data_IF_094648151745
#
_entry.id   IF_094648151745
#
_cell.length_a   1.000
_cell.length_b   1.000
_cell.length_c   1.000
_cell.angle_alpha   90.00
_cell.angle_beta   90.00
_cell.angle_gamma   90.00
#
_symmetry.space_group_name_H-M   'P 1'
#
loop_
_entity.id
_entity.type
_entity.pdbx_description
1 polymer ?
#
# COMPACT_ATOMS: atom_id res chain seq x y z
N UNK A 1 2.67 -18.78 -5.61
CA UNK A 1 2.54 -17.77 -4.91
C UNK A 1 1.73 -16.94 -6.18
N UNK A 2 0.87 -15.94 -6.17
CA UNK A 2 0.33 -15.32 -7.42
C UNK A 2 1.21 -14.36 -7.60
N UNK A 3 1.79 -14.36 -8.08
CA UNK A 3 2.92 -13.17 -8.93
C UNK A 3 2.07 -11.67 -8.80
N UNK A 4 2.70 -10.45 -7.80
CA UNK A 4 2.15 -8.91 -7.63
C UNK A 4 2.47 -8.85 -9.12
N UNK A 5 1.69 -8.02 -9.73
CA UNK A 5 1.83 -7.46 -10.71
C UNK A 5 2.49 -6.11 -10.34
N UNK A 6 2.74 -5.08 -11.60
CA UNK A 6 3.41 -4.07 -11.27
C UNK A 6 2.54 -2.76 -10.51
N UNK A 7 1.66 -2.97 -11.14
CA UNK A 7 0.17 -1.96 -9.98
C UNK A 7 0.45 -1.83 -8.60
N UNK A 8 0.48 -3.58 -8.24
CA UNK A 8 0.78 -3.52 -6.89
C UNK A 8 1.66 -3.16 -5.73
N UNK A 9 3.17 -3.41 -6.88
CA UNK A 9 4.48 -3.29 -6.27
C UNK A 9 4.60 -1.88 -6.59
N UNK A 10 4.01 -0.68 -7.12
CA UNK A 10 4.22 0.57 -7.31
C UNK A 10 3.19 1.15 -5.73
N UNK A 11 1.81 0.73 -5.72
CA UNK A 11 0.98 0.64 -4.19
C UNK A 11 1.81 0.58 -3.53
N UNK A 12 3.18 -0.52 -3.00
CA UNK A 12 3.66 -1.00 -2.35
C UNK A 12 4.71 0.05 -1.58
N UNK A 13 5.26 0.70 -2.90
CA UNK A 13 6.42 1.52 -2.77
C UNK A 13 5.58 2.85 -2.24
N UNK A 14 4.88 3.24 -2.86
CA UNK A 14 4.02 4.80 -2.53
C UNK A 14 3.27 4.25 -0.83
N UNK A 15 2.78 3.56 -0.26
CA UNK A 15 3.15 3.06 0.81
C UNK A 15 3.85 3.00 1.67
N UNK A 16 5.12 2.41 1.20
CA UNK A 16 6.09 1.83 2.11
C UNK A 16 6.94 3.67 2.59
N UNK A 17 6.71 4.58 1.15
CA UNK A 17 7.22 6.11 1.23
C UNK A 17 6.20 6.94 2.60
N UNK A 18 4.85 6.47 2.65
CA UNK A 18 4.09 7.04 3.61
C UNK A 18 2.95 6.25 3.41
N UNK A 19 2.90 5.76 4.94
CA UNK A 19 1.80 4.59 5.14
C UNK A 19 0.17 5.36 5.29
N UNK A 20 0.38 6.49 5.27
CA UNK A 20 -0.94 7.29 5.45
C UNK A 20 -1.14 7.93 4.35
N UNK A 21 -0.57 7.95 2.81
CA UNK A 21 -1.07 8.39 1.53
C UNK A 21 -2.66 7.90 1.52
N UNK A 22 -3.08 9.34 1.04
CA UNK A 22 -4.55 8.66 0.60
C UNK A 22 -5.13 7.71 -0.39
N UNK A 23 -5.85 6.92 -0.50
CA UNK A 23 -6.00 5.97 -1.70
C UNK A 23 -6.42 6.64 -2.96
N UNK A 24 -6.75 7.84 -2.66
CA UNK A 24 -7.01 8.82 -3.70
C UNK A 24 -6.04 9.49 -4.83
N UNK A 25 -4.48 9.39 -3.43
CA UNK A 25 -3.53 10.12 -4.68
C UNK A 25 -2.79 9.25 -4.90
N UNK A 26 -2.76 7.72 -4.29
CA UNK A 26 -2.42 6.43 -4.57
C UNK A 26 -3.07 6.49 -6.18
N UNK A 27 -4.15 6.24 -6.23
CA UNK A 27 -5.30 6.17 -8.10
C UNK A 27 -4.70 6.93 -8.50
N UNK A 28 -4.44 8.15 -8.74
CA UNK A 28 -3.85 9.70 -9.37
C UNK A 28 -2.58 8.61 -9.92
N UNK A 29 -1.41 8.65 -9.32
CA UNK A 29 -0.37 8.08 -9.35
C UNK A 29 -0.29 6.29 -10.49
N UNK A 30 -1.27 5.43 -9.81
CA UNK A 30 -1.30 4.20 -10.44
C UNK A 30 -2.28 3.96 -12.03
N UNK A 31 -2.91 5.01 -11.82
CA UNK A 31 -4.01 4.96 -13.25
C UNK A 31 -5.18 4.28 -12.53
N UNK A 32 -5.57 4.41 -11.76
CA UNK A 32 -6.83 3.65 -11.27
C UNK A 32 -8.04 4.70 -10.39
N UNK A 33 -9.21 3.77 -9.49
CA UNK A 33 -9.45 4.41 -8.83
C UNK A 33 -9.76 4.10 -7.36
N UNK A 34 -9.54 5.05 -6.62
CA UNK A 34 -9.36 4.97 -4.93
C UNK A 34 -10.30 3.82 -4.24
N UNK A 35 -11.56 3.14 -4.73
CA UNK A 35 -11.47 1.79 -4.67
C UNK A 35 -10.83 0.83 -4.49
N UNK A 36 -10.98 0.52 -6.12
CA UNK A 36 -9.82 -0.34 -6.75
C UNK A 36 -8.19 -0.46 -6.10
N UNK A 37 -7.83 0.78 -5.93
CA UNK A 37 -6.16 0.85 -4.97
C UNK A 37 -6.89 0.64 -2.98
N UNK A 38 -7.89 0.79 -2.45
CA UNK A 38 -8.36 -0.28 -1.85
C UNK A 38 -8.54 -1.52 -1.48
N UNK A 39 -9.51 -2.02 -2.95
CA UNK A 39 -9.13 -3.34 -2.97
C UNK A 39 -8.25 -4.42 -2.73
N UNK A 40 -7.10 -3.47 -3.70
CA UNK A 40 -5.56 -3.88 -3.88
C UNK A 40 -5.28 -4.44 -2.42
N UNK A 41 -5.47 -3.00 -1.88
CA UNK A 41 -4.36 -2.93 -0.39
C UNK A 41 -4.94 -4.21 0.62
N UNK A 42 -5.53 -4.37 0.33
CA UNK A 42 -6.86 -5.44 1.09
C UNK A 42 -6.89 -6.47 1.29
N UNK A 43 -6.42 -6.88 -0.31
CA UNK A 43 -6.01 -8.28 -1.21
C UNK A 43 -4.62 -8.49 -0.20
N UNK A 44 -3.55 -7.27 -0.41
CA UNK A 44 -2.34 -7.82 0.14
C UNK A 44 -1.75 -7.90 1.80
N UNK A 45 -3.03 -7.53 2.19
CA UNK A 45 -2.94 -7.65 3.45
C UNK A 45 -3.56 -9.33 3.42
N UNK A 46 -4.47 -9.45 2.87
CA UNK A 46 -4.93 -10.95 3.13
C UNK A 46 -4.18 -12.18 2.65
N UNK A 47 -3.40 -12.02 1.83
CA UNK A 47 -2.35 -12.61 1.06
C UNK A 47 -0.84 -12.08 2.20
N UNK A 48 -1.02 -11.69 3.50
CA UNK A 48 0.11 -11.71 4.77
C UNK A 48 1.25 -11.04 3.59
N UNK A 49 1.00 -10.35 2.39
CA UNK A 49 2.43 -9.45 2.31
C UNK A 49 2.03 -7.96 2.50
N UNK A 50 1.55 -7.21 3.10
CA UNK A 50 1.12 -6.06 4.08
C UNK A 50 0.80 -7.05 5.02
N UNK A 51 1.64 -7.54 5.75
CA UNK A 51 1.34 -7.32 7.83
C UNK A 51 0.87 -6.61 8.45
N UNK A 52 0.50 -5.22 8.18
CA UNK A 52 0.06 -4.19 8.75
C UNK A 52 0.44 -2.80 8.75
N UNK A 53 -0.22 -1.84 9.47
CA UNK A 53 0.56 -0.26 9.41
C UNK A 53 1.12 0.11 11.13
N UNK A 54 2.04 0.55 10.85
CA UNK A 54 3.18 0.90 12.20
C UNK A 54 3.73 2.13 11.89
N UNK A 55 3.86 2.41 13.27
CA UNK A 55 4.67 4.01 13.55
C UNK A 55 6.29 3.47 13.72
N UNK A 56 6.94 4.22 13.45
CA UNK A 56 8.46 3.75 13.36
C UNK A 56 8.56 5.22 14.27
N UNK A 57 9.17 4.50 15.48
CA UNK A 57 9.10 5.45 17.18
C UNK A 57 10.80 5.53 17.16
N UNK A 58 11.01 6.94 17.50
CA UNK A 58 12.91 7.44 17.79
C UNK A 58 12.25 6.88 19.73
N UNK A 59 12.93 5.97 19.86
CA UNK A 59 13.15 5.20 21.25
C UNK A 59 14.63 6.50 22.22
N UNK A 60 15.29 7.20 21.73
CA UNK A 60 15.86 7.55 21.76
C UNK A 60 16.12 8.38 22.99
N UNK A 61 14.28 8.91 23.52
CA UNK A 61 13.87 10.23 24.47
C UNK A 61 13.63 9.34 26.01
#
# INVERSE_FOLDING_TARGET
MRDLDDTDREILRLLLANARRPYSDIAEHVGLSAPAVSDRVERLQELGVVRGFTLDLDRST
#
